data_IF_785399206954
#
_entry.id   IF_785399206954
#
_cell.length_a   1.000
_cell.length_b   1.000
_cell.length_c   1.000
_cell.angle_alpha   90.00
_cell.angle_beta   90.00
_cell.angle_gamma   90.00
#
_symmetry.space_group_name_H-M   'P 1'
#
loop_
_entity.id
_entity.type
_entity.pdbx_description
1 polymer ?
#
# COMPACT_ATOMS: atom_id res chain seq x y z
N UNK A 1 6.15 -4.66 -14.52
CA UNK A 1 6.29 -6.13 -14.64
C UNK A 1 5.73 -6.99 -13.49
N UNK A 2 5.42 -8.37 -13.75
CA UNK A 2 5.09 -9.59 -12.60
C UNK A 2 5.03 -11.01 -13.69
N UNK A 3 5.17 -11.84 -12.91
CA UNK A 3 5.68 -13.12 -12.84
C UNK A 3 3.71 -13.53 -12.76
N UNK A 4 3.57 -14.90 -13.06
CA UNK A 4 2.22 -15.70 -12.46
C UNK A 4 3.21 -17.18 -12.30
N UNK A 5 2.64 -17.64 -10.94
CA UNK A 5 3.64 -18.97 -11.09
C UNK A 5 2.58 -19.85 -10.88
N UNK A 6 2.81 -20.79 -12.09
CA UNK A 6 2.41 -21.61 -12.48
C UNK A 6 2.75 -23.29 -11.79
N UNK A 7 2.24 -24.30 -11.14
CA UNK A 7 2.32 -25.23 -9.94
C UNK A 7 2.32 -26.33 -11.43
N UNK A 8 1.71 -26.29 -12.73
CA UNK A 8 1.51 -26.99 -14.16
C UNK A 8 2.33 -26.20 -15.18
N UNK A 9 3.06 -26.39 -15.44
CA UNK A 9 3.62 -25.23 -16.47
C UNK A 9 2.99 -25.75 -17.80
N UNK A 10 2.43 -27.06 -18.27
CA UNK A 10 1.44 -27.71 -19.48
C UNK A 10 0.38 -26.56 -19.70
N UNK A 11 0.02 -26.16 -18.62
CA UNK A 11 -1.36 -25.28 -18.27
C UNK A 11 -0.85 -24.01 -19.11
N UNK A 12 -0.02 -23.48 -19.17
CA UNK A 12 0.89 -22.19 -19.67
C UNK A 12 0.26 -22.07 -21.39
N UNK A 13 -0.34 -21.38 -22.14
CA UNK A 13 -0.88 -21.44 -23.08
C UNK A 13 0.55 -20.85 -24.30
N UNK A 14 0.60 -21.96 -25.64
CA UNK A 14 1.50 -21.47 -26.20
C UNK A 14 2.00 -20.59 -26.37
N UNK A 15 2.84 -19.35 -26.79
CA UNK A 15 2.75 -18.30 -27.68
C UNK A 15 2.64 -18.66 -29.03
N UNK A 16 1.93 -18.11 -29.55
CA UNK A 16 1.89 -17.77 -30.94
C UNK A 16 1.84 -17.08 -31.96
N UNK A 17 3.25 -16.84 -32.69
CA UNK A 17 3.26 -15.20 -33.87
C UNK A 17 3.24 -14.13 -32.47
N UNK A 18 3.14 -13.05 -32.99
CA UNK A 18 3.48 -11.83 -32.47
C UNK A 18 2.01 -10.90 -31.40
N UNK A 19 0.87 -11.97 -31.89
CA UNK A 19 -0.22 -11.24 -30.89
C UNK A 19 -0.42 -11.06 -29.55
N UNK A 20 -0.08 -10.66 -29.16
CA UNK A 20 -0.24 -10.39 -27.74
C UNK A 20 -1.61 -10.51 -26.93
N UNK A 21 -2.78 -9.91 -27.65
CA UNK A 21 -3.96 -9.99 -27.18
C UNK A 21 -4.52 -11.17 -27.33
N UNK A 22 -4.26 -12.16 -28.11
CA UNK A 22 -4.33 -13.41 -28.18
C UNK A 22 -4.02 -14.72 -27.12
N UNK A 23 -2.68 -14.01 -27.05
CA UNK A 23 -2.51 -14.95 -25.86
C UNK A 23 -2.69 -14.52 -24.15
N UNK A 24 -2.95 -13.02 -23.88
CA UNK A 24 -3.69 -13.09 -23.28
C UNK A 24 -5.03 -13.51 -22.96
N UNK A 25 -6.33 -13.23 -24.04
CA UNK A 25 -7.53 -14.11 -24.40
C UNK A 25 -7.41 -15.66 -23.53
N UNK A 26 -6.26 -16.71 -24.39
CA UNK A 26 -6.12 -17.80 -23.67
C UNK A 26 -5.61 -18.06 -22.40
N UNK A 27 -4.51 -17.16 -22.12
CA UNK A 27 -4.05 -17.44 -20.63
C UNK A 27 -5.02 -16.81 -19.02
N UNK A 28 -5.71 -15.65 -19.48
CA UNK A 28 -6.90 -15.36 -18.43
C UNK A 28 -7.67 -16.12 -18.19
N UNK A 29 -8.26 -17.03 -18.97
CA UNK A 29 -9.22 -18.38 -18.35
C UNK A 29 -8.56 -19.12 -17.46
N UNK A 30 -7.12 -19.39 -18.13
CA UNK A 30 -6.51 -20.54 -17.03
C UNK A 30 -6.25 -19.72 -15.55
N UNK A 31 -5.77 -18.63 -15.94
CA UNK A 31 -5.85 -17.70 -14.38
C UNK A 31 -6.47 -17.95 -13.32
N UNK A 32 -7.94 -17.51 -14.30
CA UNK A 32 -9.25 -17.43 -13.36
C UNK A 32 -9.34 -18.92 -12.76
N UNK A 33 -9.67 -20.31 -13.44
CA UNK A 33 -9.78 -21.68 -12.99
C UNK A 33 -8.89 -21.99 -12.35
N UNK A 34 -7.30 -21.53 -11.79
CA UNK A 34 -6.31 -21.82 -11.35
C UNK A 34 -6.14 -21.63 -10.13
N UNK A 35 -6.90 -19.84 -9.92
CA UNK A 35 -6.89 -19.07 -8.94
C UNK A 35 -5.41 -18.34 -8.83
N UNK A 36 -4.61 -18.58 -9.75
CA UNK A 36 -3.71 -17.66 -9.82
C UNK A 36 -3.29 -16.41 -9.83
N UNK A 37 -2.88 -15.60 -9.26
CA UNK A 37 -2.54 -14.46 -9.20
C UNK A 37 -1.13 -13.79 -9.36
N UNK A 38 -0.95 -12.65 -10.28
CA UNK A 38 0.51 -12.07 -10.60
C UNK A 38 1.08 -12.00 -8.75
N UNK A 39 2.24 -12.71 -9.53
CA UNK A 39 3.53 -12.39 -8.18
C UNK A 39 4.44 -11.34 -8.48
N UNK A 40 4.94 -10.56 -7.86
CA UNK A 40 6.33 -9.94 -7.90
C UNK A 40 6.10 -8.65 -8.58
N UNK A 41 4.77 -7.92 -8.41
CA UNK A 41 4.20 -6.92 -9.14
C UNK A 41 5.56 -5.89 -9.22
N UNK A 42 6.48 -5.15 -10.21
CA UNK A 42 7.68 -4.38 -9.48
C UNK A 42 6.84 -3.13 -11.12
N UNK A 43 6.93 -1.80 -10.68
CA UNK A 43 6.76 -0.77 -11.44
C UNK A 43 7.68 -0.78 -12.97
N UNK A 44 7.73 -0.17 -13.70
CA UNK A 44 8.52 0.00 -14.98
C UNK A 44 9.59 0.63 -14.15
N UNK A 45 9.44 1.47 -13.65
CA UNK A 45 10.46 2.48 -12.96
C UNK A 45 11.49 1.67 -12.01
N UNK A 46 11.01 0.95 -11.14
CA UNK A 46 11.48 0.15 -10.35
C UNK A 46 12.70 -0.85 -11.17
N UNK A 47 11.73 -1.54 -12.42
CA UNK A 47 12.61 -2.60 -13.28
C UNK A 47 13.63 -1.95 -14.01
N UNK A 48 13.38 -0.92 -14.26
CA UNK A 48 14.38 0.02 -15.13
C UNK A 48 15.80 0.53 -14.22
N UNK A 49 15.76 1.26 -12.99
CA UNK A 49 16.10 1.01 -12.01
C UNK A 49 17.33 -0.48 -11.85
N UNK A 50 16.72 -1.19 -11.38
CA UNK A 50 16.96 -2.83 -11.31
C UNK A 50 17.95 -3.06 -12.48
N UNK A 51 17.35 -2.75 -13.31
CA UNK A 51 18.37 -3.31 -14.25
C UNK A 51 19.71 -2.82 -14.77
N UNK A 52 19.67 -1.40 -14.54
CA UNK A 52 20.84 -0.23 -14.62
C UNK A 52 22.24 -0.62 -13.53
N UNK A 53 21.49 -1.33 -12.04
CA UNK A 53 22.64 -2.24 -11.05
C UNK A 53 22.40 -3.46 -11.23
N UNK A 54 22.11 -3.90 -11.75
CA UNK A 54 22.10 -5.61 -12.12
C UNK A 54 21.40 -6.44 -11.15
N UNK A 55 20.69 -5.68 -10.24
CA UNK A 55 19.25 -6.32 -9.52
C UNK A 55 18.18 -7.17 -10.08
N UNK A 56 18.44 -8.38 -9.47
CA UNK A 56 17.62 -9.12 -10.54
C UNK A 56 15.96 -8.18 -9.95
N UNK A 57 15.00 -8.35 -11.26
CA UNK A 57 13.94 -7.85 -11.63
C UNK A 57 12.56 -8.09 -10.61
N UNK A 58 12.40 -9.12 -10.04
CA UNK A 58 11.44 -9.96 -9.18
C UNK A 58 12.56 -10.11 -8.07
N UNK A 59 13.21 -10.50 -7.68
CA UNK A 59 13.89 -10.49 -6.18
C UNK A 59 13.22 -9.73 -5.25
N UNK A 60 13.81 -9.99 -3.73
CA UNK A 60 13.07 -9.17 -2.49
C UNK A 60 13.74 -7.56 -2.50
N UNK A 61 15.12 -7.58 -3.13
CA UNK A 61 16.02 -6.57 -3.44
C UNK A 61 15.30 -5.33 -5.11
N UNK A 62 14.34 -5.62 -5.74
CA UNK A 62 13.58 -5.61 -6.35
C UNK A 62 11.96 -4.47 -6.26
N UNK A 63 11.77 -5.58 -5.08
CA UNK A 63 10.80 -4.60 -4.21
C UNK A 63 10.66 -3.45 -4.11
N UNK A 64 9.41 -2.55 -5.13
CA UNK A 64 9.67 -1.11 -4.35
C UNK A 64 10.14 -0.54 -2.54
N UNK A 65 9.05 -1.22 -1.32
CA UNK A 65 9.57 -0.83 -0.29
C UNK A 65 10.84 -0.95 -0.39
N UNK A 66 12.32 -1.71 -0.55
CA UNK A 66 13.16 -1.74 -0.26
C UNK A 66 13.88 -1.25 -1.36
N UNK A 67 13.64 -0.67 -2.26
CA UNK A 67 14.09 0.46 -3.81
C UNK A 67 13.95 1.72 -2.65
N UNK A 68 12.79 1.99 -1.98
CA UNK A 68 12.72 3.27 -1.00
C UNK A 68 13.98 3.55 0.14
N UNK A 69 14.14 2.57 0.27
CA UNK A 69 15.89 2.77 1.80
C UNK A 69 17.10 2.65 0.88
N UNK A 70 16.88 2.45 -0.51
CA UNK A 70 18.73 2.23 -1.16
C UNK A 70 18.28 3.83 -1.76
N UNK A 71 20.02 3.83 -0.84
CA UNK A 71 20.38 5.51 -1.33
C UNK A 71 20.35 5.94 -2.70
N UNK A 72 21.09 4.94 -3.79
CA UNK A 72 20.99 5.68 -5.05
C UNK A 72 19.86 5.85 -5.64
N UNK A 73 18.98 4.97 -5.35
CA UNK A 73 17.74 4.54 -5.85
C UNK A 73 16.85 6.13 -5.48
N UNK A 74 17.10 6.72 -4.12
CA UNK A 74 16.43 7.48 -4.26
C UNK A 74 17.03 8.89 -4.32
N UNK A 75 18.49 9.09 -4.50
CA UNK A 75 19.10 10.09 -5.29
C UNK A 75 19.08 10.05 -6.68
N UNK A 76 18.37 8.96 -7.23
CA UNK A 76 18.11 8.81 -8.72
C UNK A 76 17.00 9.17 -9.19
N UNK A 77 16.61 9.20 -7.87
CA UNK A 77 14.79 9.04 -8.72
C UNK A 77 14.42 9.89 -9.78
N UNK A 78 15.03 10.94 -9.84
CA UNK A 78 14.52 12.17 -10.68
C UNK A 78 14.80 11.49 -12.41
N UNK A 79 15.37 10.29 -12.24
CA UNK A 79 16.29 10.09 -14.11
C UNK A 79 15.25 9.00 -14.40
N UNK A 80 14.59 8.61 -13.65
CA UNK A 80 13.35 7.62 -13.68
C UNK A 80 12.11 8.29 -13.41
N UNK A 81 12.10 9.63 -13.22
CA UNK A 81 10.73 9.93 -12.79
C UNK A 81 10.09 10.40 -11.94
N UNK A 82 10.69 10.77 -10.87
CA UNK A 82 9.74 11.39 -9.67
C UNK A 82 9.91 12.55 -9.89
N UNK A 83 8.29 13.63 -9.29
CA UNK A 83 8.32 14.58 -9.29
C UNK A 83 8.13 15.35 -10.80
N UNK A 84 7.04 15.21 -11.60
CA UNK A 84 6.81 15.72 -12.55
C UNK A 84 7.28 15.72 -14.01
N UNK A 85 8.55 15.17 -14.01
CA UNK A 85 9.75 15.26 -15.11
C UNK A 85 9.81 13.81 -15.97
N UNK A 86 8.68 12.83 -16.05
CA UNK A 86 8.53 11.68 -16.76
C UNK A 86 7.09 11.88 -17.78
N UNK A 87 6.15 12.85 -17.33
CA UNK A 87 5.45 13.15 -17.84
C UNK A 87 5.67 14.59 -18.90
N UNK A 88 6.71 14.41 -19.75
CA UNK A 88 6.96 15.70 -20.55
C UNK A 88 6.09 16.67 -21.48
N UNK A 89 4.67 15.74 -21.48
CA UNK A 89 3.34 16.32 -22.70
C UNK A 89 2.54 16.06 -21.44
N UNK A 90 2.16 17.11 -20.46
CA UNK A 90 1.36 16.59 -19.11
C UNK A 90 -0.13 16.40 -19.02
N UNK A 91 -0.09 14.73 -19.42
CA UNK A 91 -2.00 14.69 -19.23
C UNK A 91 -1.94 13.50 -18.42
N UNK A 92 -2.09 13.43 -16.92
CA UNK A 92 -2.14 13.24 -15.92
C UNK A 92 -1.11 11.68 -15.51
N UNK A 93 -1.15 11.89 -14.32
CA UNK A 93 -0.55 10.62 -13.54
C UNK A 93 -1.22 9.08 -13.42
N UNK A 94 -0.67 8.50 -13.92
CA UNK A 94 -1.14 7.26 -13.98
C UNK A 94 -2.31 6.92 -13.15
N UNK A 95 -3.66 6.67 -13.58
CA UNK A 95 -4.82 7.08 -12.01
C UNK A 95 -4.73 5.69 -11.23
N UNK A 96 -4.21 5.83 -10.33
CA UNK A 96 -4.16 5.05 -9.13
C UNK A 96 -5.19 5.06 -8.15
N UNK A 97 -5.32 4.24 -7.76
CA UNK A 97 -6.24 4.42 -6.07
C UNK A 97 -5.04 3.63 -4.78
N UNK A 98 -4.93 4.28 -4.18
CA UNK A 98 -4.50 3.58 -2.78
C UNK A 98 -5.18 2.60 -1.80
N UNK A 99 -5.29 1.51 -1.93
CA UNK A 99 -5.73 0.48 -0.85
C UNK A 99 -5.22 0.22 0.04
N UNK A 100 -5.54 0.19 1.15
CA UNK A 100 -5.04 0.41 3.09
C UNK A 100 -5.37 -1.16 3.43
N UNK A 101 -4.57 -1.69 3.47
CA UNK A 101 -4.68 -3.07 4.68
C UNK A 101 -4.95 -3.02 5.47
N UNK A 102 -5.84 -3.22 6.22
CA UNK A 102 -5.86 -2.66 7.09
C UNK A 102 -6.64 -3.76 8.46
N UNK A 103 -6.01 -5.12 8.87
CA UNK A 103 -6.04 -6.14 9.71
C UNK A 103 -6.87 -6.99 8.64
N UNK A 104 -7.92 -7.54 8.33
CA UNK A 104 -8.59 -8.44 7.27
C UNK A 104 -9.46 -7.22 6.53
N UNK A 105 -9.17 -6.46 6.51
CA UNK A 105 -10.25 -5.25 5.09
C UNK A 105 -9.15 -4.63 4.94
N UNK A 106 -9.52 -4.46 3.36
CA UNK A 106 -8.64 -3.58 2.54
C UNK A 106 -9.61 -2.30 2.14
N UNK A 107 -9.01 -0.54 2.44
CA UNK A 107 -10.01 0.02 2.32
C UNK A 107 -9.30 0.90 1.01
N UNK A 108 -10.35 1.59 0.38
CA UNK A 108 -9.58 2.51 -0.82
C UNK A 108 -10.30 3.56 -0.78
N UNK A 109 -8.88 4.51 -1.43
CA UNK A 109 -8.89 5.74 -1.25
C UNK A 109 -8.47 6.09 -3.05
N UNK A 110 -9.30 7.34 -3.24
CA UNK A 110 -8.68 7.53 -4.45
C UNK A 110 -7.68 8.73 -4.33
N UNK A 111 -7.10 9.35 -5.86
CA UNK A 111 -6.08 10.64 -5.38
C UNK A 111 -6.79 11.57 -5.83
N UNK A 112 -8.01 12.19 -5.39
CA UNK A 112 -8.43 13.49 -5.30
C UNK A 112 -7.87 14.28 -3.72
N UNK A 113 -7.97 15.66 -3.87
CA UNK A 113 -8.40 16.03 -2.87
C UNK A 113 -9.35 15.49 -1.24
N UNK A 114 -10.09 14.97 -1.96
CA UNK A 114 -11.41 14.16 -1.34
C UNK A 114 -10.90 12.75 -0.32
N UNK A 115 -10.52 11.97 -1.03
CA UNK A 115 -10.01 10.12 -1.01
C UNK A 115 -8.54 10.90 -0.36
N UNK A 116 -7.71 11.66 -0.29
CA UNK A 116 -6.40 12.31 0.23
C UNK A 116 -7.33 12.64 1.52
N UNK A 117 -8.03 13.73 2.05
CA UNK A 117 -7.95 13.93 3.74
C UNK A 117 -8.85 13.09 4.06
N UNK A 118 -9.51 12.03 3.32
CA UNK A 118 -10.03 10.52 3.83
C UNK A 118 -9.01 9.81 4.51
N UNK A 119 -8.04 9.90 3.20
CA UNK A 119 -6.69 8.98 3.89
C UNK A 119 -5.79 9.70 4.79
N UNK A 120 -5.97 10.33 5.25
CA UNK A 120 -5.08 11.38 6.03
C UNK A 120 -5.85 10.90 7.68
N UNK A 121 -7.30 11.35 7.39
CA UNK A 121 -8.12 11.48 8.75
C UNK A 121 -8.49 10.00 9.15
N UNK A 122 -7.91 9.10 8.57
CA UNK A 122 -8.03 7.57 8.92
C UNK A 122 -6.68 7.53 9.13
N UNK A 123 -5.36 7.47 8.91
CA UNK A 123 -4.47 7.19 9.36
C UNK A 123 -4.02 8.36 10.88
N UNK A 124 -4.77 9.42 10.63
CA UNK A 124 -4.91 10.20 12.31
C UNK A 124 -5.12 9.18 13.16
N UNK A 125 -6.53 8.77 12.79
CA UNK A 125 -7.12 7.36 13.78
C UNK A 125 -6.61 6.58 14.23
N UNK A 126 -5.90 6.00 13.67
CA UNK A 126 -4.73 4.79 13.75
C UNK A 126 -3.50 5.60 14.41
N UNK A 127 -2.76 6.24 14.09
CA UNK A 127 -1.99 6.80 15.12
C UNK A 127 -2.19 7.31 16.38
N UNK A 128 -3.85 7.99 16.36
CA UNK A 128 -3.83 8.03 18.10
C UNK A 128 -4.52 6.75 18.54
N UNK A 129 -4.54 5.61 18.33
CA UNK A 129 -4.86 4.39 18.61
C UNK A 129 -3.93 3.48 18.87
N UNK A 130 -1.99 4.38 18.05
CA UNK A 130 -1.56 3.19 17.68
C UNK A 130 -0.36 2.10 18.82
N UNK A 131 -0.60 3.14 20.20
CA UNK A 131 0.10 2.53 21.26
C UNK A 131 -1.08 1.38 22.61
N UNK A 132 -2.39 1.45 21.95
CA UNK A 132 -3.49 0.90 22.17
C UNK A 132 -3.11 -0.68 21.43
N UNK A 133 -3.07 -1.79 22.60
CA UNK A 133 -3.25 -2.91 22.07
C UNK A 133 -4.79 -3.65 21.86
N UNK A 134 -6.00 -3.09 22.02
CA UNK A 134 -6.78 -3.92 21.32
C UNK A 134 -7.81 -3.52 20.10
N UNK A 135 -6.91 -2.74 19.62
CA UNK A 135 -7.69 -2.00 18.53
C UNK A 135 -6.70 -1.52 17.24
N UNK A 136 -6.04 -2.62 16.84
CA UNK A 136 -4.84 -2.62 16.46
C UNK A 136 -4.43 -3.99 15.29
N UNK A 137 -4.00 -3.68 14.01
CA UNK A 137 -3.68 -4.76 13.09
C UNK A 137 -1.92 -5.00 13.58
N UNK A 138 -1.37 -6.38 12.91
CA UNK A 138 -0.28 -6.50 13.13
C UNK A 138 0.44 -5.83 12.56
N UNK A 139 0.21 -5.23 10.92
CA UNK A 139 0.60 -4.50 10.25
C UNK A 139 -0.37 -3.92 9.39
N UNK A 140 0.19 -2.48 8.59
CA UNK A 140 -0.53 -1.76 7.62
C UNK A 140 0.52 -1.51 6.40
N UNK A 141 -0.27 -2.26 5.48
CA UNK A 141 0.27 -1.96 4.27
C UNK A 141 -0.35 -1.34 3.66
N UNK A 142 0.36 -0.28 2.52
CA UNK A 142 -0.50 0.59 1.41
C UNK A 142 -0.15 0.35 -0.01
N UNK A 143 -1.10 0.15 -0.77
CA UNK A 143 -0.79 -0.20 -2.10
C UNK A 143 -1.58 0.76 -3.07
N UNK A 144 -0.54 1.12 -4.06
CA UNK A 144 -1.18 1.45 -5.46
C UNK A 144 -1.33 0.76 -5.83
N UNK A 145 -2.87 0.65 -6.34
CA UNK A 145 -3.93 -0.21 -7.01
C UNK A 145 -3.78 0.03 -8.88
N UNK A 146 -3.88 -0.34 -9.71
CA UNK A 146 -4.36 0.25 -11.19
C UNK A 146 -5.54 0.60 -11.06
N UNK A 147 -5.99 1.56 -11.72
CA UNK A 147 -7.13 2.05 -12.35
C UNK A 147 -8.24 1.19 -12.08
N UNK A 148 -9.31 1.59 -11.03
CA UNK A 148 -10.64 0.78 -11.31
C UNK A 148 -11.33 1.54 -12.39
N UNK A 149 -11.97 1.29 -12.94
CA UNK A 149 -13.07 1.96 -14.01
C UNK A 149 -13.57 2.67 -12.97
N UNK A 150 -13.88 4.19 -13.41
CA UNK A 150 -14.38 5.05 -13.07
C UNK A 150 -15.55 4.57 -11.93
N UNK A 151 -16.86 4.09 -12.98
CA UNK A 151 -17.89 3.87 -12.02
C UNK A 151 -17.92 2.68 -10.86
N UNK A 152 -16.47 1.78 -11.19
CA UNK A 152 -16.37 0.88 -9.87
C UNK A 152 -15.96 2.26 -8.75
N UNK A 153 -14.91 3.26 -8.71
CA UNK A 153 -14.36 3.84 -8.05
C UNK A 153 -15.83 4.30 -7.03
N UNK A 154 -16.69 5.13 -8.12
CA UNK A 154 -18.12 5.45 -7.37
C UNK A 154 -18.98 5.01 -6.76
N UNK A 155 -18.96 3.83 -6.90
CA UNK A 155 -19.49 2.73 -6.33
C UNK A 155 -19.36 2.18 -4.60
N UNK A 156 -17.67 2.43 -4.88
CA UNK A 156 -17.18 1.92 -3.20
C UNK A 156 -16.99 3.26 -2.69
N UNK A 157 -16.26 4.23 -3.19
CA UNK A 157 -16.11 5.65 -2.58
C UNK A 157 -15.33 5.26 -1.39
N UNK A 158 -14.64 6.46 -1.35
CA UNK A 158 -13.49 6.81 -0.06
C UNK A 158 -13.69 5.72 1.45
N UNK A 159 -12.79 5.13 1.79
CA UNK A 159 -12.86 4.32 2.94
C UNK A 159 -13.59 3.35 3.10
N UNK A 160 -14.06 2.84 2.25
CA UNK A 160 -15.07 1.95 2.16
C UNK A 160 -13.92 0.55 2.34
N UNK A 161 -14.57 -0.93 2.79
CA UNK A 161 -13.98 -2.33 2.52
C UNK A 161 -14.44 -2.61 0.64
N UNK A 162 -13.11 -2.66 0.80
CA UNK A 162 -13.47 -3.60 -1.02
C UNK A 162 -12.55 -4.72 -0.83
N UNK A 163 -12.47 -5.45 -2.25
CA UNK A 163 -12.00 -7.22 -1.82
C UNK A 163 -10.30 -7.11 -1.75
N UNK A 164 -10.09 -8.16 -1.01
CA UNK A 164 -8.37 -8.55 -0.44
C UNK A 164 -7.59 -8.57 -2.04
N UNK A 165 -8.47 -9.19 -2.31
CA UNK A 165 -7.75 -9.64 -4.33
C UNK A 165 -7.24 -8.35 -4.59
N UNK A 166 -7.35 -7.14 -4.70
CA UNK A 166 -6.86 -6.13 -5.04
C UNK A 166 -5.48 -5.72 -5.04
N UNK A 167 -5.35 -5.88 -3.71
CA UNK A 167 -3.75 -5.71 -2.99
C UNK A 167 -3.20 -6.71 -4.04
N UNK A 168 -3.22 -7.84 -4.46
CA UNK A 168 -2.28 -8.85 -5.12
C UNK A 168 -1.90 -7.98 -6.57
N UNK A 169 -2.85 -7.12 -7.28
CA UNK A 169 -2.57 -6.73 -7.92
C UNK A 169 -1.38 -4.87 -7.90
N UNK A 170 -1.57 -4.61 -6.76
CA UNK A 170 -1.21 -3.50 -6.28
C UNK A 170 0.37 -3.57 -6.14
N UNK A 171 0.88 -2.57 -5.78
CA UNK A 171 2.15 -2.03 -5.65
C UNK A 171 2.39 -1.62 -4.32
N UNK A 172 2.55 -2.47 -3.54
CA UNK A 172 3.10 -2.20 -1.99
C UNK A 172 4.16 -0.92 -2.09
N UNK A 173 3.56 0.22 -1.50
CA UNK A 173 4.58 1.56 -1.48
C UNK A 173 4.67 1.81 -0.22
N UNK A 174 4.01 1.17 0.82
CA UNK A 174 4.99 1.09 2.30
C UNK A 174 3.90 0.00 3.42
N UNK A 175 4.93 -0.29 3.94
CA UNK A 175 4.36 -1.31 5.16
C UNK A 175 4.85 -0.43 6.45
N UNK A 176 4.61 -0.75 7.14
CA UNK A 176 4.16 -0.43 8.42
C UNK A 176 3.91 -1.55 9.65
N UNK A 177 4.60 -2.15 10.30
CA UNK A 177 4.80 -2.85 11.29
C UNK A 177 3.94 -2.14 12.55
N UNK A 178 3.21 -2.60 13.64
CA UNK A 178 2.21 -1.81 14.28
C UNK A 178 2.74 -2.34 15.71
N UNK A 179 3.77 -2.65 15.85
CA UNK A 179 4.47 -3.30 17.12
C UNK A 179 4.51 -1.98 17.89
N UNK A 180 4.39 -1.90 19.24
CA UNK A 180 4.63 -0.67 19.99
C UNK A 180 5.54 0.36 20.46
N UNK A 181 6.69 0.51 18.88
CA UNK A 181 7.99 0.89 19.32
C UNK A 181 7.88 2.12 18.47
N UNK A 182 8.75 3.01 19.37
CA UNK A 182 8.92 4.17 18.82
C UNK A 182 9.34 4.64 17.31
N UNK A 183 10.15 3.76 17.13
CA UNK A 183 10.56 3.57 15.43
C UNK A 183 9.26 3.28 14.38
N UNK A 184 8.40 2.55 15.08
CA UNK A 184 7.15 1.93 14.15
C UNK A 184 6.03 3.21 14.26
N UNK A 185 6.49 3.74 15.27
CA UNK A 185 5.15 5.10 15.59
C UNK A 185 5.66 6.23 14.96
N UNK A 186 6.91 6.55 14.61
CA UNK A 186 7.53 7.54 13.66
C UNK A 186 7.41 7.28 11.99
N UNK A 187 7.59 6.25 11.80
CA UNK A 187 7.29 5.56 10.59
C UNK A 187 5.93 5.79 9.76
N UNK A 188 5.13 5.55 10.89
CA UNK A 188 3.88 5.52 10.64
C UNK A 188 3.06 7.39 10.74
N UNK A 189 3.26 8.13 11.55
CA UNK A 189 3.46 9.78 11.79
C UNK A 189 4.12 10.19 10.20
N UNK A 190 5.07 9.72 9.36
CA UNK A 190 6.10 10.38 8.41
C UNK A 190 4.84 9.50 6.81
N UNK A 191 3.79 8.88 7.13
CA UNK A 191 3.13 8.91 6.00
C UNK A 191 1.75 9.64 6.14
N UNK A 192 1.46 10.62 7.50
CA UNK A 192 0.59 12.03 7.06
C UNK A 192 1.19 12.35 6.28
N UNK A 193 0.57 13.55 5.84
CA UNK A 193 0.81 14.51 4.58
C UNK A 193 0.97 15.80 5.50
N UNK A 194 0.32 15.77 6.44
CA UNK A 194 0.08 16.55 7.27
C UNK A 194 0.87 16.75 9.05
N UNK A 195 1.86 17.57 9.50
CA UNK A 195 2.26 17.07 10.62
C UNK A 195 1.29 17.87 12.26
N UNK A 196 0.59 16.39 12.34
CA UNK A 196 -0.11 16.78 13.68
C UNK A 196 0.45 16.36 14.81
N UNK A 197 0.29 17.64 15.80
CA UNK A 197 0.94 17.43 17.22
C UNK A 197 0.29 16.34 17.99
N UNK A 198 1.24 15.54 18.84
CA UNK A 198 1.14 15.05 19.83
C UNK A 198 -0.06 15.36 20.43
N UNK A 199 -0.66 14.46 20.99
CA UNK A 199 -1.89 13.97 22.37
C UNK A 199 -0.95 14.26 23.71
N UNK A 200 -1.41 14.53 24.38
CA UNK A 200 -0.49 14.84 25.85
C UNK A 200 -0.11 13.03 26.35
N UNK A 201 -0.92 12.27 26.07
CA UNK A 201 -0.98 11.24 26.37
C UNK A 201 0.37 10.52 25.15
N UNK A 202 0.40 10.46 23.94
CA UNK A 202 1.77 10.41 23.17
C UNK A 202 2.34 11.04 23.80
N UNK A 203 2.67 12.29 24.14
CA UNK A 203 3.85 13.19 24.59
C UNK A 203 4.55 12.20 25.91
N UNK A 204 3.60 11.82 26.57
CA UNK A 204 4.25 10.98 27.99
C UNK A 204 4.46 9.09 27.64
N UNK A 205 4.31 8.57 26.69
CA UNK A 205 4.26 7.62 26.02
C UNK A 205 6.02 7.91 24.91
N UNK A 206 5.99 8.70 24.36
CA UNK A 206 7.33 9.49 23.36
C UNK A 206 8.18 9.55 24.68
N UNK A 207 8.37 10.59 25.06
CA UNK A 207 8.65 10.90 26.27
C UNK A 207 9.99 10.04 27.40
N UNK A 208 8.80 8.75 27.61
CA UNK A 208 9.36 7.43 28.11
C UNK A 208 10.07 6.35 27.09
N UNK A 209 9.89 6.42 26.09
CA UNK A 209 10.41 5.52 24.95
C UNK A 209 12.05 5.96 24.57
N UNK A 210 11.87 7.83 24.17
CA UNK A 210 13.28 8.46 23.81
C UNK A 210 14.50 8.03 24.63
N UNK A 211 14.85 7.54 25.70
CA UNK A 211 15.65 7.64 26.37
C UNK A 211 16.01 5.87 26.32
N UNK A 212 15.63 5.32 25.21
CA UNK A 212 15.39 3.72 24.75
C UNK A 212 15.96 3.69 23.60
N UNK A 213 16.41 2.48 23.32
CA UNK A 213 15.85 2.11 21.91
C UNK A 213 15.08 2.34 21.50
N UNK A 214 15.20 2.61 19.94
CA UNK A 214 13.85 3.00 19.33
C UNK A 214 12.81 1.49 19.13
N UNK A 215 13.47 0.64 18.80
CA UNK A 215 13.13 -0.54 19.09
C UNK A 215 12.45 -1.18 20.23
N UNK A 216 12.72 -0.79 21.57
CA UNK A 216 11.93 -0.94 22.53
C UNK A 216 10.57 -1.14 22.79
N UNK A 217 9.72 -1.91 22.74
CA UNK A 217 8.08 -2.49 23.26
C UNK A 217 7.88 -1.20 24.34
N UNK A 218 6.78 -0.53 24.02
CA UNK A 218 6.25 0.37 25.16
C UNK A 218 5.52 -1.01 25.99
N UNK A 219 5.63 -0.72 27.53
CA UNK A 219 4.38 -1.71 27.81
C UNK A 219 3.39 -0.89 28.03
N UNK A 220 2.06 -2.16 28.12
CA UNK A 220 0.80 -1.53 27.68
C UNK A 220 -0.08 -0.52 28.79
N UNK A 221 -0.67 -0.12 27.75
CA UNK A 221 -1.61 1.31 28.20
C UNK A 221 -2.48 1.30 27.37
N UNK A 222 -4.08 1.02 28.23
CA UNK A 222 -5.11 0.92 27.65
C UNK A 222 -5.07 2.47 27.14
N UNK A 223 -5.40 3.09 26.05
CA UNK A 223 -5.87 4.18 25.78
C UNK A 223 -7.10 4.52 25.46
N UNK A 224 -8.30 5.36 26.32
CA UNK A 224 -9.64 5.72 26.23
C UNK A 224 -9.80 6.96 25.05
N UNK A 225 -10.49 6.33 23.41
CA UNK A 225 -10.04 6.46 22.99
C UNK A 225 -11.40 6.10 22.32
N UNK A 226 -12.44 6.87 20.95
CA UNK A 226 -13.20 6.69 20.57
C UNK A 226 -13.35 5.37 19.17
N UNK A 227 -14.37 4.78 18.60
CA UNK A 227 -14.18 3.99 17.56
C UNK A 227 -14.07 4.56 16.76
N UNK A 228 -13.19 3.98 15.48
CA UNK A 228 -12.68 4.22 14.41
C UNK A 228 -13.99 3.78 13.35
N UNK A 229 -14.58 4.68 12.44
CA UNK A 229 -15.74 4.64 11.79
C UNK A 229 -17.05 3.72 12.58
N UNK A 230 -17.73 5.03 13.69
CA UNK A 230 -18.92 5.06 13.34
C UNK A 230 -19.67 6.20 12.62
N UNK A 231 -19.83 6.03 11.38
CA UNK A 231 -21.23 7.46 10.52
C UNK A 231 -22.24 6.51 11.15
N UNK A 232 -22.76 7.95 12.09
CA UNK A 232 -24.22 7.93 12.29
C UNK A 232 -25.17 8.01 11.37
N UNK A 233 -26.20 6.25 11.26
CA UNK A 233 -27.18 6.44 10.51
C UNK A 233 -26.86 5.21 9.02
N UNK A 234 -27.30 4.58 8.83
CA UNK A 234 -28.35 3.63 8.08
C UNK A 234 -28.40 2.57 8.57
N UNK A 235 -29.57 2.26 9.22
CA UNK A 235 -30.12 0.26 9.97
C UNK A 235 -30.08 -0.56 8.40
N UNK A 236 -29.83 -1.45 8.76
CA UNK A 236 -30.00 -2.55 8.06
C UNK A 236 -30.42 -3.18 8.83
N UNK A 237 -31.90 -3.48 8.49
CA UNK A 237 -32.53 -4.73 9.33
C UNK A 237 -32.43 -6.34 8.86
N UNK A 238 -32.51 -7.03 9.82
CA UNK A 238 -31.56 -8.21 9.67
C UNK A 238 -32.75 -8.53 8.79
#
# INVERSE_FOLDING_TARGET
>A
MFSFDFKDKGMIPPILGTDNADYLERLCPVLEREKIHPSGVVRLRDAAFCEERGIEQLSSSAKHTALLENEDYRRLGHRFGMDGDVIRNGLAAFPTCMAVEYGRKVLLFDKTDGGDRMLDAFLREVTECFFDKKRKPESLRFYEVAPLNAAYRAKIGDGQAASADMVRYGICVAHCDMAPTLRNFNRLRNLQREHVPLTKEQERIVSSLVARPDNVRFPNVEMKVRIPFKKKGQSINI
#
